data_IF_503714387560
#
_entry.id   IF_503714387560
#
_cell.length_a   1.000
_cell.length_b   1.000
_cell.length_c   1.000
_cell.angle_alpha   90.00
_cell.angle_beta   90.00
_cell.angle_gamma   90.00
#
_symmetry.space_group_name_H-M   'P 1'
#
loop_
_entity.id
_entity.type
_entity.pdbx_description
1 polymer ?
#
# COMPACT_ATOMS: atom_id res chain seq x y z
N UNK A 1 5.97 17.23 13.52
CA UNK A 1 5.80 18.30 13.33
C UNK A 1 5.65 19.03 11.75
N UNK A 2 4.02 20.40 11.14
CA UNK A 2 4.18 20.27 10.35
C UNK A 2 4.97 21.40 9.66
N UNK A 3 5.81 20.92 8.85
CA UNK A 3 7.31 22.08 7.76
C UNK A 3 7.17 21.94 6.95
N UNK A 4 6.15 23.25 6.19
CA UNK A 4 5.35 23.64 4.69
C UNK A 4 6.95 24.18 3.99
N UNK A 5 8.24 23.84 4.00
CA UNK A 5 9.10 24.83 3.42
C UNK A 5 8.90 24.21 1.99
N UNK A 6 8.39 23.30 1.54
CA UNK A 6 8.30 23.48 0.05
C UNK A 6 6.76 22.84 -0.35
N UNK A 7 6.36 22.69 -2.16
CA UNK A 7 5.41 22.01 -2.24
C UNK A 7 4.47 20.80 -2.15
N UNK A 8 5.67 19.91 -1.90
CA UNK A 8 5.27 18.31 -1.36
C UNK A 8 4.91 18.16 -0.22
N UNK A 9 5.69 19.29 0.87
CA UNK A 9 5.18 18.62 2.32
C UNK A 9 3.73 19.83 2.53
N UNK A 10 3.83 21.00 1.93
CA UNK A 10 2.54 22.12 1.83
C UNK A 10 1.07 20.97 1.35
N UNK A 11 1.27 20.37 0.43
CA UNK A 11 0.12 19.97 0.02
C UNK A 11 -0.32 18.35 0.65
N UNK A 12 0.67 17.74 1.54
CA UNK A 12 0.44 17.00 2.20
C UNK A 12 -0.26 17.52 3.55
N UNK A 13 0.45 18.66 3.84
CA UNK A 13 -0.06 18.81 5.13
C UNK A 13 -1.76 19.87 4.93
N UNK A 14 -1.83 20.42 3.70
CA UNK A 14 -3.32 21.10 3.12
C UNK A 14 -4.16 19.41 3.06
N UNK A 15 -3.97 18.80 2.31
CA UNK A 15 -4.47 17.29 2.07
C UNK A 15 -5.36 16.75 3.58
N UNK A 16 -3.88 16.54 4.78
CA UNK A 16 -4.17 16.62 5.99
C UNK A 16 -5.45 17.50 6.64
N UNK A 17 -5.68 18.81 6.63
CA UNK A 17 -6.39 19.27 7.62
C UNK A 17 -7.41 19.80 6.37
N UNK A 18 -7.58 19.50 5.36
CA UNK A 18 -8.65 19.26 4.44
C UNK A 18 -9.99 18.41 4.48
N UNK A 19 -8.91 17.11 5.58
CA UNK A 19 -9.70 15.58 5.93
C UNK A 19 -9.79 15.20 4.75
N UNK A 20 -9.02 14.94 3.48
CA UNK A 20 -8.63 14.17 1.96
C UNK A 20 -7.84 13.15 2.33
N UNK A 21 -7.53 11.90 1.32
CA UNK A 21 -6.91 10.87 1.85
C UNK A 21 -5.67 11.15 1.58
N UNK A 22 -4.59 11.21 2.20
CA UNK A 22 -2.68 11.10 1.43
C UNK A 22 -2.63 9.50 2.41
N UNK A 23 -1.98 8.62 0.81
CA UNK A 23 -0.78 7.45 0.99
C UNK A 23 0.55 8.10 1.68
N UNK A 24 1.21 7.53 2.33
CA UNK A 24 2.99 8.16 2.41
C UNK A 24 3.32 6.22 2.15
N UNK A 25 3.79 6.59 0.45
CA UNK A 25 5.06 5.60 0.52
C UNK A 25 6.11 5.06 1.37
N UNK A 26 6.06 4.87 2.37
CA UNK A 26 7.77 4.93 3.13
C UNK A 26 8.81 3.58 3.00
N UNK A 27 9.61 3.72 1.95
CA UNK A 27 10.98 3.10 1.82
C UNK A 27 12.43 3.09 2.13
N UNK A 28 12.44 2.64 3.66
CA UNK A 28 13.76 2.57 4.34
C UNK A 28 13.80 1.09 5.45
N UNK A 29 15.19 0.89 5.36
CA UNK A 29 15.27 -0.40 6.23
C UNK A 29 16.66 -0.06 7.02
N UNK A 30 17.61 -0.58 7.74
CA UNK A 30 16.63 -0.55 9.32
C UNK A 30 15.92 0.38 9.59
N UNK A 31 15.16 0.70 10.18
CA UNK A 31 13.93 1.75 11.02
C UNK A 31 14.56 1.99 12.54
N UNK A 32 15.16 3.19 12.64
CA UNK A 32 15.73 3.94 13.82
C UNK A 32 14.20 4.31 14.60
N UNK A 33 13.74 4.87 15.94
CA UNK A 33 12.72 5.16 16.68
C UNK A 33 12.37 6.60 16.09
N UNK A 34 13.46 7.42 15.44
CA UNK A 34 12.68 8.62 14.47
C UNK A 34 11.44 8.41 13.57
N UNK A 35 11.81 7.78 12.19
CA UNK A 35 10.75 6.94 11.39
C UNK A 35 9.76 6.48 11.58
N UNK A 36 9.82 5.58 13.39
CA UNK A 36 8.72 5.03 13.57
C UNK A 36 7.61 6.28 14.18
N UNK A 37 8.00 6.89 15.08
CA UNK A 37 7.25 8.16 16.01
C UNK A 37 6.66 9.01 14.87
N UNK A 38 7.69 9.02 13.60
CA UNK A 38 6.95 10.15 12.25
C UNK A 38 5.90 9.54 12.04
N UNK A 39 6.35 8.55 11.65
CA UNK A 39 5.10 7.73 10.61
C UNK A 39 3.95 7.22 11.52
N UNK A 40 4.24 6.98 13.10
CA UNK A 40 2.76 6.75 14.27
C UNK A 40 2.18 7.78 13.92
N UNK A 41 2.83 9.27 14.15
CA UNK A 41 2.20 11.03 14.43
C UNK A 41 1.20 10.94 12.82
N UNK A 42 1.90 10.51 11.90
CA UNK A 42 1.31 10.81 10.71
C UNK A 42 0.18 10.04 10.74
N UNK A 43 0.30 8.56 10.90
CA UNK A 43 -1.13 7.59 11.17
C UNK A 43 -2.16 8.28 11.89
N UNK A 44 -2.03 8.84 13.33
CA UNK A 44 -2.99 9.54 14.03
C UNK A 44 -3.23 10.55 13.17
N UNK A 45 -2.97 11.47 12.75
CA UNK A 45 -3.11 12.66 11.80
C UNK A 45 -4.37 12.32 10.75
N UNK A 46 -4.35 10.76 10.20
CA UNK A 46 -5.58 10.16 9.61
C UNK A 46 -4.73 9.90 8.17
N UNK A 47 -3.62 9.87 7.69
CA UNK A 47 -2.60 9.81 6.84
C UNK A 47 -2.63 8.13 6.86
N UNK A 48 -2.48 7.32 5.43
CA UNK A 48 -2.37 5.57 5.17
C UNK A 48 -0.46 6.08 5.19
N UNK A 49 0.27 5.01 5.96
CA UNK A 49 1.73 5.25 5.94
C UNK A 49 1.24 3.40 5.19
N UNK A 50 2.28 3.39 4.10
CA UNK A 50 2.31 2.21 3.11
C UNK A 50 3.41 1.80 2.93
N UNK A 51 4.65 1.16 3.78
CA UNK A 51 6.02 0.47 3.10
C UNK A 51 5.59 -0.44 2.13
N UNK A 52 5.98 -0.26 1.20
CA UNK A 52 6.51 -1.03 -0.34
C UNK A 52 6.91 -2.44 0.40
N UNK A 53 6.54 -3.03 0.97
CA UNK A 53 6.88 -4.89 1.21
C UNK A 53 5.92 -5.79 0.77
N UNK A 54 7.04 -6.20 -0.79
CA UNK A 54 7.01 -7.13 -2.08
C UNK A 54 6.04 -8.38 -1.17
N UNK A 55 5.00 -8.71 -1.51
CA UNK A 55 4.33 -9.81 -1.26
C UNK A 55 4.73 -11.10 -2.04
N UNK A 56 4.90 -11.97 -1.41
CA UNK A 56 5.83 -13.77 -2.38
C UNK A 56 4.21 -14.75 -2.59
N UNK A 57 3.24 -14.19 -1.36
CA UNK A 57 1.98 -15.23 -1.75
C UNK A 57 1.47 -15.11 -3.35
N UNK A 58 1.14 -14.67 -3.97
CA UNK A 58 0.75 -14.47 -5.79
C UNK A 58 1.97 -15.14 -6.39
N UNK A 59 3.06 -15.97 -5.90
CA UNK A 59 4.27 -16.22 -6.74
C UNK A 59 4.66 -15.86 -7.34
N UNK A 60 5.06 -14.26 -7.88
CA UNK A 60 5.51 -13.75 -8.97
C UNK A 60 6.53 -14.09 -9.33
N UNK A 61 6.21 -14.15 -10.85
CA UNK A 61 7.50 -14.43 -11.85
C UNK A 61 8.33 -13.62 -11.99
N UNK A 62 8.29 -12.60 -11.87
CA UNK A 62 8.78 -11.08 -12.62
C UNK A 62 9.22 -10.33 -11.72
N UNK A 63 10.02 -9.24 -11.45
CA UNK A 63 9.82 -8.14 -10.67
C UNK A 63 8.88 -7.27 -11.10
N UNK A 64 8.44 -7.09 -11.79
CA UNK A 64 7.55 -6.04 -12.74
C UNK A 64 6.36 -7.01 -12.09
N UNK A 65 5.86 -8.34 -11.75
CA UNK A 65 4.67 -8.78 -11.14
C UNK A 65 4.75 -8.19 -9.71
N UNK A 66 5.73 -8.13 -8.85
CA UNK A 66 5.94 -7.67 -7.91
C UNK A 66 5.43 -6.26 -7.20
N UNK A 67 6.39 -5.24 -8.47
CA UNK A 67 5.77 -3.93 -8.57
C UNK A 67 4.53 -3.75 -9.13
N UNK A 68 3.91 -4.23 -9.36
CA UNK A 68 2.69 -3.95 -9.74
C UNK A 68 1.58 -4.54 -9.13
N UNK A 69 1.76 -5.40 -7.95
CA UNK A 69 1.18 -5.71 -6.93
C UNK A 69 0.99 -4.61 -5.99
N UNK A 70 2.17 -4.49 -5.94
CA UNK A 70 2.33 -3.01 -4.55
C UNK A 70 1.82 -1.81 -5.05
N UNK A 71 2.04 -1.62 -6.46
CA UNK A 71 0.85 -0.41 -7.26
C UNK A 71 -0.78 -0.74 -7.02
N UNK A 72 -1.20 -1.56 -7.25
CA UNK A 72 -2.44 -1.91 -7.52
C UNK A 72 -2.95 -1.40 -5.75
N UNK A 73 -1.82 -2.37 -4.72
CA UNK A 73 -2.67 -2.31 -3.46
C UNK A 73 -2.14 0.08 -3.16
N UNK A 74 -1.33 0.25 -4.17
CA UNK A 74 -1.28 1.95 -3.14
C UNK A 74 -2.42 2.45 -4.00
N UNK A 75 -2.79 2.21 -4.92
CA UNK A 75 -4.26 2.49 -5.99
C UNK A 75 -5.72 2.19 -4.99
N UNK A 76 -5.89 0.63 -4.47
CA UNK A 76 -6.23 0.51 -3.61
C UNK A 76 -6.88 1.33 -2.36
N UNK A 77 -5.41 2.22 -2.06
CA UNK A 77 -5.63 3.01 -0.77
C UNK A 77 -6.23 4.65 -1.10
N UNK A 78 -6.16 4.67 -1.83
CA UNK A 78 -6.51 6.14 -2.69
C UNK A 78 -8.10 5.50 -2.97
N UNK A 79 -8.38 4.39 -2.77
CA UNK A 79 -10.07 4.65 -3.29
C UNK A 79 -10.61 4.71 -5.12
N UNK A 80 -9.48 4.41 -5.79
CA UNK A 80 -9.38 3.94 -7.05
C UNK A 80 -9.63 2.84 -7.48
N UNK A 81 -10.84 3.11 -8.88
CA UNK A 81 -11.15 1.85 -9.51
C UNK A 81 -10.22 2.08 -10.48
N UNK A 82 -9.85 0.59 -10.87
CA UNK A 82 -9.39 0.91 -12.15
C UNK A 82 -9.84 0.07 -13.40
N UNK A 83 -9.99 0.83 -14.31
CA UNK A 83 -11.29 0.73 -15.27
C UNK A 83 -11.02 0.17 -16.43
N UNK A 84 -9.79 0.50 -16.63
CA UNK A 84 -9.16 0.19 -18.18
C UNK A 84 -8.15 -0.72 -18.60
N UNK A 85 -7.79 -1.37 -17.30
CA UNK A 85 -6.41 -1.94 -17.51
C UNK A 85 -6.09 -3.63 -17.90
N UNK A 86 -5.39 -3.91 -19.14
CA UNK A 86 -4.78 -5.21 -19.11
C UNK A 86 -4.82 -6.21 -17.54
N UNK A 87 -4.61 -5.13 -16.41
CA UNK A 87 -4.08 -5.64 -15.12
C UNK A 87 -5.70 -5.88 -14.42
N UNK A 88 -6.46 -6.79 -15.01
CA UNK A 88 -7.65 -7.63 -14.73
C UNK A 88 -7.28 -8.70 -13.91
N UNK A 89 -7.93 -8.85 -12.50
CA UNK A 89 -7.61 -10.31 -12.02
C UNK A 89 -6.05 -10.70 -11.74
N UNK A 90 -5.02 -9.90 -11.83
CA UNK A 90 -4.03 -10.85 -10.80
C UNK A 90 -3.76 -10.89 -9.97
N UNK A 91 -4.32 -11.94 -9.18
CA UNK A 91 -4.33 -12.30 -7.65
C UNK A 91 -4.87 -11.72 -6.66
N UNK A 92 -6.15 -10.51 -6.91
CA UNK A 92 -5.70 -10.50 -5.44
C UNK A 92 -6.74 -11.63 -4.47
N UNK A 93 -5.98 -12.21 -3.66
CA UNK A 93 -5.82 -12.56 -2.32
C UNK A 93 -7.55 -12.92 -2.13
N UNK A 94 -8.01 -14.29 -2.64
CA UNK A 94 -9.47 -14.55 -2.58
C UNK A 94 -9.54 -15.79 -0.87
N UNK A 95 -8.38 -15.98 -0.51
CA UNK A 95 -8.64 -17.07 0.86
C UNK A 95 -8.16 -18.66 0.29
N UNK A 96 -8.65 -19.38 0.72
CA UNK A 96 -7.92 -20.56 0.79
C UNK A 96 -9.07 -21.33 0.32
N UNK A 97 -9.11 -21.98 -0.85
CA UNK A 97 -10.17 -22.66 -1.24
C UNK A 97 -10.04 -24.09 -0.83
N UNK A 98 -11.06 -24.02 0.73
CA UNK A 98 -10.99 -24.92 1.36
C UNK A 98 -11.53 -26.43 0.66
N UNK A 99 -12.50 -26.29 -0.21
CA UNK A 99 -13.39 -27.04 -0.79
C UNK A 99 -12.66 -27.97 -2.01
N UNK A 100 -11.16 -27.59 -2.64
CA UNK A 100 -10.59 -28.64 -3.13
C UNK A 100 -9.92 -29.30 -2.57
N UNK A 101 -9.49 -28.84 -1.14
CA UNK A 101 -8.62 -30.20 -0.48
C UNK A 101 -9.36 -31.20 0.10
N UNK A 102 -10.73 -31.47 -0.27
CA UNK A 102 -10.80 -33.00 0.10
C UNK A 102 -10.71 -34.21 -0.81
N UNK A 103 -10.43 -33.57 -2.03
CA UNK A 103 -10.08 -34.45 -2.98
C UNK A 103 -8.67 -35.29 -3.29
N UNK A 104 -7.36 -35.20 -2.66
CA UNK A 104 -6.96 -35.53 -2.62
C UNK A 104 -6.14 -36.73 -1.59
N UNK A 105 -6.94 -37.02 -0.12
CA UNK A 105 -6.95 -37.84 0.17
C UNK A 105 -8.31 -38.89 0.13
N UNK A 106 -8.44 -39.49 -0.87
CA UNK A 106 -9.43 -40.54 -1.23
C UNK A 106 -8.73 -41.48 -2.43
#
# INVERSE_FOLDING_TARGET
MGYDNDLIVRAASVTLKERRRLVLVARETPLTSIYLENMLEVTKAGAVVFPPVMAFYTRPSSIDDMVQQSVMRMIDLLDLEVIDGDMQDEARWSGFDWAAKGKQNA
#
